data_IF_127868899984
#
_entry.id   IF_127868899984
#
_cell.length_a   1.000
_cell.length_b   1.000
_cell.length_c   1.000
_cell.angle_alpha   90.00
_cell.angle_beta   90.00
_cell.angle_gamma   90.00
#
_symmetry.space_group_name_H-M   'P 1'
#
loop_
_entity.id
_entity.type
_entity.pdbx_description
1 polymer ?
#
# COMPACT_ATOMS: atom_id res chain seq x y z
N UNK A 1 26.80 -6.69 10.18
CA UNK A 1 24.87 -6.56 9.76
C UNK A 1 24.66 -4.81 9.34
N UNK A 2 23.90 -4.78 8.29
CA UNK A 2 23.78 -3.63 7.72
C UNK A 2 22.78 -2.57 8.93
N UNK A 3 22.91 -1.67 8.90
CA UNK A 3 22.26 -0.62 10.17
C UNK A 3 20.64 -0.64 10.16
N UNK A 4 20.40 -0.56 11.11
CA UNK A 4 18.55 -0.08 11.48
C UNK A 4 18.45 0.81 10.02
N UNK A 5 18.88 1.82 9.94
CA UNK A 5 18.75 3.00 9.29
C UNK A 5 19.02 2.60 8.10
N UNK A 6 20.02 1.54 7.25
CA UNK A 6 20.04 1.37 6.05
C UNK A 6 18.67 -0.33 5.91
N UNK A 7 18.22 -0.62 7.18
CA UNK A 7 17.11 -1.03 6.51
C UNK A 7 15.48 -0.58 6.25
N UNK A 8 15.87 0.79 7.18
CA UNK A 8 14.87 1.47 6.93
C UNK A 8 14.93 2.49 5.96
N UNK A 9 16.10 2.80 5.49
CA UNK A 9 15.89 3.23 3.78
C UNK A 9 15.25 1.88 2.63
N UNK A 10 14.22 1.91 2.79
CA UNK A 10 13.23 1.26 1.90
C UNK A 10 13.63 1.24 1.27
N UNK A 11 14.41 0.55 0.30
CA UNK A 11 14.51 0.57 -1.02
C UNK A 11 13.05 0.64 -1.88
N UNK A 12 12.74 1.65 -3.06
CA UNK A 12 11.82 2.09 -3.80
C UNK A 12 11.10 1.03 -3.98
N UNK A 13 11.51 -0.04 -4.35
CA UNK A 13 10.81 -1.79 -4.58
C UNK A 13 10.65 -1.62 -3.22
N UNK A 14 10.76 -2.35 -2.41
CA UNK A 14 9.90 -2.63 -0.57
C UNK A 14 8.71 -1.75 -0.69
N UNK A 15 8.59 -0.50 -0.62
CA UNK A 15 7.38 0.36 -0.73
C UNK A 15 6.60 0.31 -2.10
N UNK A 16 6.71 -0.02 -2.84
CA UNK A 16 6.40 -0.35 -4.01
C UNK A 16 5.79 -1.86 -4.30
N UNK A 17 6.07 -2.45 -3.29
CA UNK A 17 5.53 -3.59 -3.59
C UNK A 17 4.54 -3.90 -2.29
N UNK A 18 4.92 -3.23 -1.38
CA UNK A 18 3.99 -3.11 -0.19
C UNK A 18 2.76 -2.64 -0.77
N UNK A 19 2.36 -1.27 -1.37
CA UNK A 19 1.35 -0.49 -2.40
C UNK A 19 1.26 -1.61 -3.26
N UNK A 20 1.43 -2.46 -3.95
CA UNK A 20 1.03 -3.13 -4.76
C UNK A 20 -0.04 -4.23 -4.10
N UNK A 21 0.56 -4.74 -3.14
CA UNK A 21 -0.12 -5.71 -2.62
C UNK A 21 -1.74 -5.08 -2.10
N UNK A 22 -1.82 -3.36 -1.84
CA UNK A 22 -2.94 -2.96 -1.17
C UNK A 22 -3.88 -2.90 -2.00
N UNK A 23 -3.88 -2.90 -3.73
CA UNK A 23 -4.20 -2.38 -4.76
C UNK A 23 -5.33 -4.23 -4.74
N UNK A 24 -5.56 -4.71 -4.28
CA UNK A 24 -6.31 -5.97 -4.61
C UNK A 24 -7.06 -5.85 -2.94
N UNK A 25 -8.25 -6.67 -3.25
CA UNK A 25 -9.62 -6.82 -2.89
C UNK A 25 -9.05 -7.52 -1.52
N UNK A 26 -9.79 -7.65 -0.94
CA UNK A 26 -9.86 -8.06 0.57
C UNK A 26 -10.18 -9.64 -0.09
N UNK A 27 -9.56 -10.57 0.15
CA UNK A 27 -10.11 -11.93 -0.32
C UNK A 27 -11.44 -12.35 0.09
N UNK A 28 -11.92 -13.45 -0.41
CA UNK A 28 -13.82 -14.01 -0.62
C UNK A 28 -13.91 -14.53 1.19
N UNK A 29 -12.45 -15.20 1.38
CA UNK A 29 -12.33 -15.71 2.99
C UNK A 29 -12.72 -15.19 3.83
N UNK A 30 -12.30 -13.76 4.34
CA UNK A 30 -12.00 -12.67 4.74
C UNK A 30 -13.92 -12.17 5.14
N UNK A 31 -14.50 -12.26 4.10
CA UNK A 31 -15.85 -11.91 4.15
C UNK A 31 -16.38 -12.70 4.92
N UNK A 32 -16.61 -14.19 4.56
CA UNK A 32 -17.31 -14.92 5.01
C UNK A 32 -16.43 -15.30 6.46
N UNK A 33 -15.35 -15.05 6.63
CA UNK A 33 -14.64 -14.77 8.39
C UNK A 33 -15.96 -13.66 8.68
N UNK A 34 -15.94 -12.41 8.64
CA UNK A 34 -16.61 -11.38 9.52
C UNK A 34 -17.97 -11.48 9.08
N UNK A 35 -18.54 -11.82 8.07
CA UNK A 35 -19.83 -11.77 7.67
C UNK A 35 -20.87 -13.09 8.24
N UNK A 36 -19.81 -13.67 8.22
CA UNK A 36 -20.61 -15.33 8.11
C UNK A 36 -20.75 -15.87 6.97
N UNK A 37 -21.54 -16.76 6.80
CA UNK A 37 -21.55 -17.86 5.22
C UNK A 37 -23.40 -17.25 4.93
N UNK A 38 -23.41 -17.25 3.49
CA UNK A 38 -24.38 -16.85 3.14
C UNK A 38 -24.80 -15.34 3.12
N UNK A 39 -24.16 -14.70 3.16
CA UNK A 39 -23.67 -12.96 2.75
C UNK A 39 -23.34 -12.72 1.86
N UNK A 40 -24.56 -12.51 0.88
CA UNK A 40 -23.89 -11.38 -0.59
C UNK A 40 -23.36 -10.13 -0.37
N UNK A 41 -22.22 -9.88 0.43
CA UNK A 41 -21.41 -9.19 0.96
C UNK A 41 -20.04 -9.35 -0.29
N UNK A 42 -20.11 -7.77 -0.82
CA UNK A 42 -19.21 -7.99 -1.71
C UNK A 42 -17.56 -7.37 -0.95
N UNK A 43 -16.48 -7.92 -1.42
CA UNK A 43 -15.11 -7.48 -0.86
C UNK A 43 -14.88 -6.18 -0.05
N UNK A 44 -15.34 -5.28 -1.00
CA UNK A 44 -15.33 -3.59 -0.75
C UNK A 44 -15.62 -3.24 0.31
N UNK A 45 -16.70 -4.29 1.19
CA UNK A 45 -17.08 -3.57 2.72
C UNK A 45 -16.02 -3.70 3.71
N UNK A 46 -15.05 -4.14 3.45
CA UNK A 46 -14.18 -4.87 4.31
C UNK A 46 -12.73 -3.81 3.43
N UNK A 47 -12.55 -3.80 2.54
CA UNK A 47 -11.22 -3.58 2.15
C UNK A 47 -11.59 -2.00 2.06
N UNK A 48 -10.34 -1.31 3.65
CA UNK A 48 -10.07 -0.39 3.53
C UNK A 48 -9.42 0.60 3.06
N UNK A 49 -8.29 -0.10 2.57
CA UNK A 49 -7.47 0.49 1.45
C UNK A 49 -6.96 -0.13 0.11
N UNK A 50 -8.03 1.02 -0.70
CA UNK A 50 -7.50 0.50 -2.36
C UNK A 50 -7.50 1.87 -3.13
N UNK A 51 -6.11 1.93 -3.77
CA UNK A 51 -4.96 2.56 -4.08
C UNK A 51 -5.44 2.84 -5.64
N UNK A 52 -5.86 3.85 -6.48
CA UNK A 52 -5.95 3.88 -7.91
C UNK A 52 -4.53 4.48 -8.37
N UNK A 53 -3.50 4.51 -9.45
CA UNK A 53 -2.38 4.55 -9.70
C UNK A 53 -3.07 6.67 -9.92
N UNK A 54 -4.12 6.68 -10.80
CA UNK A 54 -4.69 7.67 -11.66
C UNK A 54 -5.01 8.75 -10.42
N UNK A 55 -5.59 7.87 -9.80
CA UNK A 55 -6.08 9.54 -8.40
C UNK A 55 -4.82 9.13 -7.34
N UNK A 56 -4.34 8.53 -6.64
CA UNK A 56 -3.46 8.25 -5.44
C UNK A 56 -2.00 8.43 -6.02
N UNK A 57 -1.24 8.94 -6.17
CA UNK A 57 0.16 9.40 -6.04
C UNK A 57 1.00 8.86 -4.83
N UNK A 58 2.11 7.96 -4.94
CA UNK A 58 2.61 7.70 -4.08
C UNK A 58 3.65 8.56 -3.25
N UNK A 59 4.21 9.08 -2.36
CA UNK A 59 5.11 9.97 -1.72
C UNK A 59 6.25 9.05 -1.72
N UNK A 60 7.72 8.33 -2.30
CA UNK A 60 8.43 7.63 -1.97
C UNK A 60 9.51 8.60 -2.29
N UNK A 61 10.45 8.75 -1.13
CA UNK A 61 11.72 9.39 -1.24
C UNK A 61 13.23 8.61 -1.70
N UNK A 62 14.08 9.20 -1.97
CA UNK A 62 14.33 10.58 -2.35
C UNK A 62 12.98 11.29 -3.51
N UNK A 63 12.35 12.31 -3.52
CA UNK A 63 11.77 13.01 -4.59
C UNK A 63 12.52 13.49 -5.51
N UNK A 64 13.07 13.36 -5.78
CA UNK A 64 14.35 14.17 -6.38
C UNK A 64 13.69 15.58 -7.31
N UNK A 65 13.31 16.43 -6.55
CA UNK A 65 13.30 17.95 -6.62
C UNK A 65 14.44 18.48 -5.81
N UNK A 66 15.64 18.24 -6.16
CA UNK A 66 16.06 19.81 -5.40
C UNK A 66 15.91 20.86 -5.77
N UNK A 67 15.10 21.19 -4.00
CA UNK A 67 14.37 22.43 -4.36
C UNK A 67 15.79 23.54 -4.34
N UNK A 68 15.38 24.05 -5.48
CA UNK A 68 16.34 25.56 -6.29
C UNK A 68 16.96 26.49 -5.17
N UNK A 69 15.82 26.61 -4.14
CA UNK A 69 16.54 27.72 -2.35
C UNK A 69 16.69 26.92 -1.77
N UNK A 70 17.21 25.85 -2.10
CA UNK A 70 18.19 24.67 -0.56
C UNK A 70 19.13 24.65 -0.65
N UNK A 71 19.76 25.25 -1.75
CA UNK A 71 21.38 25.04 -2.15
C UNK A 71 21.84 23.90 -2.16
#
# INVERSE_FOLDING_TARGET
MASRKAVAASSKKRHLDRVKKQTKWAPFWAVIKKFGKGKKVHPSSITHVKRSWRRQHLKVKPRKMRKANLG
#
